data_IF_464738381458
#
_entry.id   IF_464738381458
#
_cell.length_a   1.000
_cell.length_b   1.000
_cell.length_c   1.000
_cell.angle_alpha   90.00
_cell.angle_beta   90.00
_cell.angle_gamma   90.00
#
_symmetry.space_group_name_H-M   'P 1'
#
loop_
_entity.id
_entity.type
_entity.pdbx_description
1 polymer ?
#
# COMPACT_ATOMS: atom_id res chain seq x y z
N UNK A 1 19.78 68.93 11.82
CA UNK A 1 18.20 69.83 11.48
C UNK A 1 18.52 69.92 9.86
N UNK A 2 17.40 70.33 8.95
CA UNK A 2 16.23 70.70 9.36
C UNK A 2 14.57 69.90 9.01
N UNK A 3 13.90 70.03 9.59
CA UNK A 3 12.84 68.99 9.63
C UNK A 3 11.54 69.44 9.05
N UNK A 4 10.63 68.67 8.36
CA UNK A 4 9.33 68.79 8.10
C UNK A 4 8.95 67.82 7.24
N UNK A 5 8.05 66.70 8.23
CA UNK A 5 6.45 66.86 8.81
C UNK A 5 5.56 67.11 7.76
N UNK A 6 4.46 65.79 7.91
CA UNK A 6 3.26 66.06 7.85
C UNK A 6 2.50 65.92 6.45
N UNK A 7 2.37 64.49 6.05
CA UNK A 7 0.42 64.12 6.32
C UNK A 7 0.03 62.67 5.55
N UNK A 8 -0.10 61.72 5.97
CA UNK A 8 -1.90 61.64 6.69
C UNK A 8 -2.53 61.60 5.54
N UNK A 9 -2.70 60.33 5.19
CA UNK A 9 -3.93 59.77 4.80
C UNK A 9 -4.17 58.25 4.61
N UNK A 10 -5.52 58.09 5.71
CA UNK A 10 -5.95 57.13 6.34
C UNK A 10 -7.11 56.46 5.49
N UNK A 11 -6.66 55.44 4.60
CA UNK A 11 -7.34 54.48 3.79
C UNK A 11 -7.86 53.15 4.64
N UNK A 12 -8.79 54.44 5.28
CA UNK A 12 -10.06 52.83 5.88
C UNK A 12 -10.55 52.04 4.69
N UNK A 13 -10.25 50.39 4.96
CA UNK A 13 -10.65 49.12 4.02
C UNK A 13 -11.75 48.87 5.41
N UNK A 14 -12.76 48.68 4.81
CA UNK A 14 -14.46 48.46 5.89
C UNK A 14 -13.91 47.09 5.62
N UNK A 15 -12.82 46.31 6.70
CA UNK A 15 -13.51 44.31 6.11
C UNK A 15 -14.75 43.86 7.16
N UNK A 16 -15.85 43.94 5.97
CA UNK A 16 -16.94 43.46 6.79
C UNK A 16 -16.51 42.03 7.27
N UNK A 17 -16.63 41.28 8.48
CA UNK A 17 -17.12 40.31 8.82
C UNK A 17 -18.41 40.08 9.42
N UNK A 18 -18.77 39.49 8.37
CA UNK A 18 -20.11 38.88 8.62
C UNK A 18 -20.03 37.87 9.49
N UNK A 19 -20.46 37.40 10.38
CA UNK A 19 -21.60 36.06 11.62
C UNK A 19 -21.47 35.12 10.86
N UNK A 20 -20.80 34.17 10.83
CA UNK A 20 -21.20 32.61 10.45
C UNK A 20 -21.99 32.44 12.26
N UNK A 21 -23.12 31.89 12.25
CA UNK A 21 -24.17 31.43 12.73
C UNK A 21 -23.66 30.04 13.13
N UNK A 22 -23.58 29.42 14.45
CA UNK A 22 -23.39 28.32 14.86
C UNK A 22 -24.56 26.95 14.41
N UNK A 23 -24.18 26.55 13.23
CA UNK A 23 -25.19 25.12 13.28
C UNK A 23 -25.48 24.36 13.96
N UNK A 24 -26.13 24.41 15.36
CA UNK A 24 -26.64 22.96 15.88
C UNK A 24 -27.07 22.03 15.33
N UNK A 25 -26.07 21.05 15.41
CA UNK A 25 -26.53 19.74 14.95
C UNK A 25 -27.51 19.45 15.50
N UNK A 26 -28.88 19.39 15.35
CA UNK A 26 -29.77 18.51 16.02
C UNK A 26 -29.36 17.13 15.82
N UNK A 27 -29.33 16.50 16.92
CA UNK A 27 -28.69 15.23 17.36
C UNK A 27 -30.11 14.64 17.87
N UNK A 28 -30.80 14.06 16.75
CA UNK A 28 -32.12 12.80 16.95
C UNK A 28 -31.83 11.81 17.82
N UNK A 29 -31.96 11.18 19.02
CA UNK A 29 -31.58 9.94 19.39
C UNK A 29 -32.93 9.29 18.58
N UNK A 30 -32.17 8.25 17.62
CA UNK A 30 -32.88 7.49 17.00
C UNK A 30 -33.05 6.12 17.88
N UNK A 31 -34.22 5.88 18.68
CA UNK A 31 -34.26 4.16 18.94
C UNK A 31 -34.43 3.42 17.85
N UNK A 32 -32.62 2.52 18.10
CA UNK A 32 -32.84 1.68 17.23
C UNK A 32 -33.66 0.51 16.86
N UNK A 33 -34.51 0.21 17.55
CA UNK A 33 -35.78 -1.12 17.85
C UNK A 33 -36.29 -0.22 16.79
N UNK A 34 -37.45 1.10 17.09
CA UNK A 34 -38.29 1.75 16.56
C UNK A 34 -37.87 1.60 14.74
N UNK A 35 -36.65 1.99 14.29
CA UNK A 35 -36.59 1.89 12.97
C UNK A 35 -36.34 0.58 11.92
N UNK A 36 -36.70 -0.64 12.88
CA UNK A 36 -36.28 -2.14 12.52
C UNK A 36 -38.00 -2.02 12.31
N UNK A 37 -38.70 -1.74 13.01
CA UNK A 37 -40.19 -2.55 13.10
C UNK A 37 -40.89 -1.71 11.71
N UNK A 38 -40.45 -0.42 11.17
CA UNK A 38 -41.34 -0.04 9.74
C UNK A 38 -40.86 -0.87 8.87
N UNK A 39 -39.93 -1.69 8.90
CA UNK A 39 -39.43 -2.18 7.49
C UNK A 39 -39.79 -3.42 7.36
N UNK A 40 -40.76 -4.14 8.41
CA UNK A 40 -41.11 -5.44 8.12
C UNK A 40 -42.75 -6.12 7.31
N UNK A 41 -42.50 -6.31 5.91
CA UNK A 41 -43.60 -6.42 5.44
C UNK A 41 -44.00 -8.29 6.01
N UNK A 42 -45.18 -8.24 6.13
CA UNK A 42 -45.37 -10.07 6.84
C UNK A 42 -45.25 -10.92 5.30
N UNK A 43 -44.68 -12.12 5.42
CA UNK A 43 -44.24 -13.09 4.15
C UNK A 43 -45.26 -13.47 3.27
N UNK A 44 -45.19 -13.35 2.14
CA UNK A 44 -46.54 -13.64 1.35
C UNK A 44 -46.98 -15.22 1.80
N UNK A 45 -48.48 -15.79 2.18
CA UNK A 45 -49.15 -16.84 1.70
C UNK A 45 -48.51 -18.34 1.20
N UNK A 46 -47.33 -17.50 -0.12
CA UNK A 46 -47.00 -18.68 -1.14
C UNK A 46 -45.79 -19.11 -0.18
N UNK A 47 -45.11 -18.21 -0.13
CA UNK A 47 -43.95 -18.58 0.75
C UNK A 47 -43.37 -19.70 1.94
N UNK A 48 -44.97 -20.17 2.40
CA UNK A 48 -44.65 -21.16 3.92
C UNK A 48 -44.21 -22.82 3.17
N UNK A 49 -44.06 -22.87 1.85
CA UNK A 49 -43.35 -23.96 2.24
C UNK A 49 -41.50 -24.46 1.88
N UNK A 50 -41.28 -23.01 1.89
CA UNK A 50 -39.24 -23.04 1.59
C UNK A 50 -39.10 -23.54 2.82
N UNK A 51 -39.16 -24.69 3.01
CA UNK A 51 -38.79 -25.38 4.52
C UNK A 51 -38.34 -26.93 3.79
N UNK A 52 -36.72 -27.10 3.70
CA UNK A 52 -36.54 -29.07 2.97
C UNK A 52 -36.96 -29.64 3.82
N UNK A 53 -37.55 -30.74 3.31
CA UNK A 53 -37.83 -32.06 4.06
C UNK A 53 -36.71 -32.86 3.96
N UNK A 54 -35.75 -32.76 5.13
CA UNK A 54 -34.76 -33.73 5.67
C UNK A 54 -35.41 -35.20 5.99
N UNK A 55 -34.90 -35.63 4.58
CA UNK A 55 -35.08 -37.40 4.92
C UNK A 55 -33.78 -37.69 5.86
N UNK A 56 -33.99 -38.32 6.53
CA UNK A 56 -32.98 -39.23 7.77
C UNK A 56 -32.11 -39.83 6.41
N UNK A 57 -30.60 -40.21 6.51
CA UNK A 57 -29.83 -41.28 5.96
C UNK A 57 -29.94 -42.46 6.22
N UNK A 58 -30.12 -43.32 5.41
CA UNK A 58 -30.60 -45.07 6.01
C UNK A 58 -28.83 -45.23 7.04
N UNK A 59 -28.68 -46.37 7.61
CA UNK A 59 -27.84 -46.73 8.34
C UNK A 59 -26.52 -47.23 7.60
N UNK A 60 -25.08 -47.08 7.97
CA UNK A 60 -23.65 -46.78 6.91
C UNK A 60 -23.82 -48.95 6.69
N UNK A 61 -22.95 -49.13 5.33
CA UNK A 61 -22.76 -50.52 4.76
C UNK A 61 -21.33 -50.30 5.29
N UNK A 62 -20.88 -51.69 5.65
CA UNK A 62 -19.46 -52.08 6.11
C UNK A 62 -18.26 -51.16 5.61
N UNK A 63 -17.24 -51.23 6.15
CA UNK A 63 -15.32 -50.12 5.87
C UNK A 63 -15.08 -51.05 4.87
N UNK A 64 -15.06 -50.72 3.38
CA UNK A 64 -14.10 -51.33 2.62
C UNK A 64 -12.84 -50.85 3.25
N UNK A 65 -11.74 -51.89 3.24
CA UNK A 65 -10.25 -51.37 3.79
C UNK A 65 -9.54 -50.23 2.10
N UNK A 66 -9.25 -49.49 3.33
CA UNK A 66 -8.70 -47.88 2.56
C UNK A 66 -7.22 -48.16 2.11
N UNK A 67 -7.53 -48.55 0.69
CA UNK A 67 -5.99 -48.69 0.05
C UNK A 67 -4.73 -47.45 0.05
N UNK A 68 -3.48 -48.10 0.52
CA UNK A 68 -2.71 -47.12 1.39
C UNK A 68 -2.21 -46.17 -0.04
N UNK A 69 -2.84 -44.91 -0.17
CA UNK A 69 -2.38 -44.20 -1.12
C UNK A 69 -0.71 -43.67 -0.59
N UNK A 70 0.11 -44.22 -1.19
CA UNK A 70 1.85 -44.41 -0.96
C UNK A 70 2.25 -42.74 -0.97
N UNK A 71 2.93 -42.49 -0.45
CA UNK A 71 3.65 -41.16 0.33
C UNK A 71 3.21 -40.39 -1.37
N UNK A 72 2.52 -39.03 -0.91
CA UNK A 72 3.13 -37.58 -1.48
C UNK A 72 4.57 -37.22 -1.20
N UNK A 73 5.16 -37.39 -2.39
CA UNK A 73 6.51 -36.86 -1.43
C UNK A 73 6.58 -35.40 -1.71
N UNK A 74 7.03 -34.22 -0.93
CA UNK A 74 6.74 -33.09 -1.07
C UNK A 74 7.05 -32.44 -2.05
N UNK A 75 5.97 -31.66 -2.89
CA UNK A 75 6.44 -31.14 -4.00
C UNK A 75 7.34 -29.88 -3.54
N UNK A 76 8.61 -30.03 -4.02
CA UNK A 76 9.46 -28.95 -3.73
C UNK A 76 9.10 -27.85 -4.52
N UNK A 77 8.66 -26.92 -3.06
CA UNK A 77 7.98 -25.57 -3.70
C UNK A 77 8.92 -25.04 -4.57
N UNK A 78 8.53 -25.50 -5.98
CA UNK A 78 9.66 -24.22 -6.59
C UNK A 78 9.02 -22.47 -6.21
N UNK A 79 10.59 -21.86 -5.99
CA UNK A 79 10.50 -20.60 -5.40
C UNK A 79 9.39 -19.96 -6.61
N UNK A 80 8.26 -19.58 -6.04
CA UNK A 80 7.20 -19.60 -6.78
C UNK A 80 7.35 -17.81 -7.22
N UNK A 81 7.43 -17.34 -8.05
CA UNK A 81 7.41 -15.99 -8.48
C UNK A 81 6.44 -15.13 -9.39
N UNK A 82 6.46 -14.05 -9.23
CA UNK A 82 5.53 -13.31 -10.00
C UNK A 82 6.12 -12.74 -11.76
N UNK A 83 4.89 -13.51 -12.75
CA UNK A 83 5.68 -13.13 -14.47
C UNK A 83 5.81 -11.73 -14.40
N UNK A 84 5.87 -11.17 -14.88
CA UNK A 84 5.83 -10.11 -15.92
C UNK A 84 4.63 -9.22 -15.63
N UNK A 85 3.53 -10.10 -16.77
CA UNK A 85 2.63 -9.80 -16.95
C UNK A 85 1.66 -9.37 -15.12
N UNK A 86 1.95 -9.75 -14.48
CA UNK A 86 1.07 -10.05 -12.92
C UNK A 86 1.84 -9.22 -12.01
N UNK A 87 3.33 -8.94 -12.29
CA UNK A 87 4.05 -7.56 -11.67
C UNK A 87 3.86 -6.41 -12.53
N UNK A 88 3.50 -5.66 -13.35
CA UNK A 88 2.57 -5.05 -14.58
C UNK A 88 1.21 -4.71 -14.09
N UNK A 89 0.42 -5.66 -13.85
CA UNK A 89 -1.18 -5.40 -13.66
C UNK A 89 -0.85 -5.27 -12.41
N UNK A 90 0.05 -5.23 -11.02
CA UNK A 90 -0.14 -5.20 -9.91
C UNK A 90 0.53 -3.45 -9.55
N UNK A 91 1.32 -3.24 -10.74
CA UNK A 91 2.05 -1.90 -10.28
C UNK A 91 0.93 -1.40 -11.40
N UNK A 92 0.39 -1.56 -12.34
CA UNK A 92 -0.65 -0.53 -12.83
C UNK A 92 -2.07 -0.48 -11.94
N UNK A 93 -2.10 -1.26 -11.31
CA UNK A 93 -3.49 -1.00 -10.24
C UNK A 93 -2.93 0.01 -9.02
N UNK A 94 -1.71 0.38 -9.01
CA UNK A 94 -1.12 1.30 -7.95
C UNK A 94 -0.69 2.52 -8.70
N UNK A 95 -0.39 2.30 -9.82
CA UNK A 95 0.22 3.83 -10.73
C UNK A 95 -0.90 4.40 -11.36
N UNK A 96 -1.95 3.44 -11.83
CA UNK A 96 -2.88 3.67 -12.78
C UNK A 96 -2.80 3.44 -14.17
N UNK A 97 -3.48 2.69 -15.31
CA UNK A 97 -3.30 2.18 -16.11
C UNK A 97 -2.93 3.30 -17.22
N UNK A 98 -1.62 2.53 -18.72
CA UNK A 98 -1.41 3.15 -19.61
C UNK A 98 -0.02 3.99 -19.34
N UNK A 99 1.13 3.95 -18.45
CA UNK A 99 1.94 4.39 -18.14
C UNK A 99 3.02 3.54 -18.73
N UNK A 100 3.56 3.53 -20.50
CA UNK A 100 4.58 3.14 -20.88
C UNK A 100 5.32 3.48 -20.01
N UNK A 101 5.89 4.28 -19.45
CA UNK A 101 7.16 4.52 -18.66
C UNK A 101 7.49 3.17 -17.48
N UNK A 102 6.38 2.80 -16.74
CA UNK A 102 6.31 2.29 -15.96
C UNK A 102 6.38 0.41 -16.81
N UNK A 103 5.83 0.39 -17.97
CA UNK A 103 5.92 -0.94 -18.15
C UNK A 103 7.41 -0.90 -18.87
N UNK A 104 8.07 -0.40 -19.68
CA UNK A 104 9.30 -0.28 -19.83
C UNK A 104 10.46 -0.25 -18.88
N UNK A 105 10.23 0.25 -17.78
CA UNK A 105 10.84 0.04 -15.97
C UNK A 105 10.84 -1.32 -15.53
N UNK A 106 9.64 -1.80 -15.63
CA UNK A 106 9.49 -3.31 -15.19
C UNK A 106 9.88 -4.39 -16.35
N UNK A 107 9.54 -4.28 -17.38
CA UNK A 107 10.35 -5.45 -18.14
C UNK A 107 12.08 -4.66 -18.22
N UNK A 108 12.37 -3.90 -18.09
CA UNK A 108 13.85 -3.60 -18.33
C UNK A 108 14.14 -4.30 -16.60
N UNK A 109 13.75 -3.85 -15.40
CA UNK A 109 14.09 -4.39 -14.14
C UNK A 109 14.19 -6.06 -13.96
N UNK A 110 13.23 -6.80 -14.79
CA UNK A 110 12.78 -8.13 -14.73
C UNK A 110 14.36 -8.89 -15.60
N UNK A 111 14.28 -8.23 -16.91
CA UNK A 111 14.80 -8.73 -17.75
C UNK A 111 16.54 -8.50 -16.86
N UNK A 112 16.65 -7.67 -16.27
CA UNK A 112 18.19 -7.37 -15.44
C UNK A 112 18.13 -8.70 -14.28
N UNK A 113 16.90 -8.37 -13.56
CA UNK A 113 16.25 -9.20 -11.96
C UNK A 113 16.07 -10.22 -11.87
N UNK A 114 15.58 -10.92 -13.27
CA UNK A 114 14.36 -12.07 -13.31
C UNK A 114 13.00 -11.57 -12.28
N UNK A 115 12.48 -12.60 -12.14
CA UNK A 115 11.11 -12.53 -11.62
C UNK A 115 11.42 -12.62 -10.34
N UNK A 116 10.22 -11.49 -9.67
CA UNK A 116 10.15 -11.41 -8.23
C UNK A 116 9.06 -12.63 -7.45
N UNK A 117 9.80 -12.83 -6.28
CA UNK A 117 8.77 -13.72 -5.05
C UNK A 117 8.32 -12.97 -4.68
N UNK A 118 8.03 -11.77 -4.45
CA UNK A 118 6.54 -10.69 -3.65
C UNK A 118 6.90 -9.04 -4.30
N UNK A 119 5.78 -8.81 -3.93
CA UNK A 119 6.28 -7.59 -4.22
C UNK A 119 5.25 -6.61 -2.95
N UNK A 120 5.37 -5.69 -2.96
CA UNK A 120 4.92 -4.48 -1.72
C UNK A 120 4.30 -3.52 -2.45
N UNK A 121 2.90 -3.13 -2.24
CA UNK A 121 1.66 -2.37 -2.52
C UNK A 121 1.45 -0.92 -1.14
N UNK A 122 1.85 0.53 -1.49
CA UNK A 122 1.90 0.92 -0.84
C UNK A 122 1.83 2.48 -0.97
N UNK A 123 1.92 3.70 0.44
CA UNK A 123 2.18 4.76 0.00
C UNK A 123 3.02 5.55 0.90
N UNK A 124 3.58 6.68 0.87
CA UNK A 124 4.45 6.98 1.57
C UNK A 124 4.39 8.26 1.84
N UNK A 125 4.65 8.90 3.02
CA UNK A 125 4.48 10.50 3.33
C UNK A 125 5.55 10.61 3.84
N UNK A 126 6.47 11.86 3.71
CA UNK A 126 7.83 12.42 3.85
C UNK A 126 7.81 13.88 3.95
N UNK A 127 8.94 14.37 4.92
CA UNK A 127 8.98 15.81 5.02
C UNK A 127 10.09 16.00 5.05
N UNK A 128 10.93 16.19 3.69
CA UNK A 128 12.00 16.66 3.35
C UNK A 128 12.25 18.05 2.81
N UNK A 129 12.96 19.03 3.73
CA UNK A 129 13.42 20.21 2.97
C UNK A 129 15.05 20.22 2.80
N UNK A 130 15.08 19.47 1.53
CA UNK A 130 17.07 18.77 1.58
C UNK A 130 17.38 18.02 2.74
N UNK A 131 17.17 17.59 3.32
CA UNK A 131 16.91 16.29 4.38
C UNK A 131 15.77 16.18 4.83
N UNK A 132 15.47 15.13 5.08
CA UNK A 132 14.14 14.64 5.87
C UNK A 132 14.24 13.02 6.03
N UNK A 133 12.91 12.54 7.00
CA UNK A 133 12.76 11.15 6.89
C UNK A 133 11.23 10.95 6.08
N UNK A 134 11.08 9.84 5.53
CA UNK A 134 10.21 9.30 5.26
C UNK A 134 9.39 7.98 6.16
N UNK A 135 8.31 8.03 5.84
CA UNK A 135 7.42 7.07 6.20
C UNK A 135 6.16 6.31 5.66
N UNK A 136 6.49 4.86 5.28
CA UNK A 136 5.33 4.67 4.59
C UNK A 136 4.94 3.52 5.23
N UNK A 137 3.20 3.09 4.31
CA UNK A 137 3.20 2.16 4.78
C UNK A 137 2.30 1.40 3.47
N UNK A 138 1.97 -0.63 3.68
CA UNK A 138 1.68 -1.11 2.90
C UNK A 138 1.48 -2.57 3.42
N UNK A 139 1.35 -3.18 2.15
CA UNK A 139 0.56 -4.48 2.21
C UNK A 139 1.87 -5.22 1.28
N UNK A 140 2.68 -6.13 1.62
CA UNK A 140 3.32 -7.01 0.96
C UNK A 140 2.67 -8.01 0.45
N UNK A 141 2.98 -8.76 -0.66
CA UNK A 141 2.35 -9.76 -1.11
C UNK A 141 3.46 -11.12 -1.58
N UNK A 142 3.60 -11.75 -1.03
CA UNK A 142 4.65 -13.38 -1.43
C UNK A 142 3.43 -14.08 -2.08
N UNK A 143 4.32 -15.08 -3.05
CA UNK A 143 3.81 -15.61 -3.94
C UNK A 143 2.89 -17.02 -3.10
N UNK A 144 3.90 -17.40 -1.91
CA UNK A 144 3.71 -18.28 -0.81
C UNK A 144 3.17 -18.17 0.14
N UNK A 145 3.65 -17.57 0.89
CA UNK A 145 3.63 -16.79 2.49
C UNK A 145 2.56 -16.15 2.25
N UNK A 146 2.18 -15.85 1.52
CA UNK A 146 0.75 -14.69 1.50
C UNK A 146 0.47 -13.43 1.41
N UNK A 147 -0.31 -12.76 2.59
CA UNK A 147 -0.11 -11.37 2.56
C UNK A 147 0.47 -10.48 3.96
N UNK A 148 1.00 -10.01 4.67
CA UNK A 148 1.51 -9.69 5.54
C UNK A 148 1.18 -7.91 5.51
N UNK A 149 0.85 -7.18 6.14
CA UNK A 149 1.10 -5.73 6.65
C UNK A 149 2.87 -5.37 6.78
N UNK A 150 3.29 -4.03 6.06
CA UNK A 150 4.59 -3.78 6.03
C UNK A 150 4.48 -2.05 6.70
N UNK A 151 5.34 -1.73 7.45
CA UNK A 151 6.05 -0.22 7.38
C UNK A 151 7.11 -0.45 7.26
N UNK A 152 7.33 0.93 6.81
CA UNK A 152 8.79 1.11 6.45
C UNK A 152 8.95 3.18 6.90
N UNK A 153 10.56 3.14 6.97
CA UNK A 153 11.22 4.40 6.95
C UNK A 153 12.40 4.38 6.76
N UNK A 154 12.97 6.09 6.19
CA UNK A 154 14.33 6.11 6.19
C UNK A 154 14.68 7.23 5.64
N UNK A 155 15.84 7.86 5.64
CA UNK A 155 16.12 8.86 5.27
C UNK A 155 16.13 9.37 4.00
N UNK A 156 15.48 10.82 3.92
CA UNK A 156 15.16 11.04 2.53
C UNK A 156 15.64 12.38 2.02
N UNK A 157 16.32 12.72 0.40
CA UNK A 157 16.32 13.90 0.50
C UNK A 157 15.98 14.56 -0.73
N UNK A 158 15.51 15.35 -0.61
CA UNK A 158 14.47 16.49 -1.86
C UNK A 158 13.77 16.84 -1.29
N UNK A 159 13.06 17.31 -2.03
CA UNK A 159 11.29 18.28 -1.03
C UNK A 159 10.05 16.93 -1.88
N UNK A 160 9.98 16.14 -0.58
CA UNK A 160 9.18 15.74 -0.49
C UNK A 160 7.28 15.76 -0.01
N UNK A 161 7.55 17.36 -0.14
CA UNK A 161 6.17 17.74 0.80
C UNK A 161 5.03 17.37 0.04
N UNK A 162 3.90 16.66 0.56
CA UNK A 162 2.78 16.42 0.00
C UNK A 162 2.11 15.79 0.89
N UNK A 163 0.76 16.60 1.94
CA UNK A 163 -0.27 15.36 2.52
C UNK A 163 -1.14 14.46 1.40
N UNK A 164 -0.84 14.13 0.87
CA UNK A 164 -1.74 13.08 -0.04
C UNK A 164 -0.78 12.16 0.20
N UNK A 165 0.44 11.70 0.43
CA UNK A 165 1.08 10.11 0.00
C UNK A 165 1.48 10.60 -1.19
N UNK A 166 3.15 9.65 -1.30
CA UNK A 166 3.05 9.45 -2.83
C UNK A 166 3.23 8.04 -2.69
N UNK A 167 2.14 6.88 -3.94
CA UNK A 167 2.16 5.63 -4.06
C UNK A 167 3.35 5.28 -4.75
N UNK A 168 3.78 4.10 -4.12
CA UNK A 168 4.68 2.95 -3.95
C UNK A 168 4.30 2.13 -4.58
N UNK A 169 5.96 1.72 -5.17
CA UNK A 169 5.57 0.07 -5.80
C UNK A 169 6.74 -0.77 -5.11
N UNK A 170 7.24 -1.86 -4.59
CA UNK A 170 8.25 -2.65 -4.39
C UNK A 170 8.23 -3.96 -4.91
N UNK A 171 9.49 -4.33 -6.00
CA UNK A 171 9.61 -5.45 -6.23
C UNK A 171 10.25 -5.86 -5.15
N UNK A 172 10.07 -7.41 -4.43
CA UNK A 172 11.31 -7.85 -3.80
C UNK A 172 11.54 -9.46 -4.59
N UNK A 173 13.05 -9.62 -4.30
CA UNK A 173 13.36 -11.25 -5.00
C UNK A 173 14.06 -11.82 -3.52
N UNK A 174 14.05 -13.15 -3.83
CA UNK A 174 14.69 -13.71 -2.97
C UNK A 174 14.43 -14.20 -1.24
N UNK A 175 13.47 -13.48 -1.04
CA UNK A 175 12.66 -13.28 -0.09
C UNK A 175 11.85 -14.78 0.58
N UNK A 176 12.82 -15.87 1.10
CA UNK A 176 12.06 -16.97 1.90
C UNK A 176 11.52 -17.02 2.81
N UNK A 177 11.83 -16.49 3.83
CA UNK A 177 11.00 -16.28 4.59
C UNK A 177 10.64 -14.23 5.19
N UNK A 178 9.41 -14.62 5.17
CA UNK A 178 8.55 -12.87 5.12
C UNK A 178 9.01 -12.18 6.46
N UNK A 179 9.66 -12.55 7.36
CA UNK A 179 10.65 -12.23 8.44
C UNK A 179 11.60 -11.28 8.09
N UNK A 180 12.25 -12.10 7.03
CA UNK A 180 13.92 -11.58 6.60
C UNK A 180 13.23 -9.86 6.22
N UNK A 181 11.94 -9.67 5.98
CA UNK A 181 11.87 -8.21 5.63
C UNK A 181 12.00 -7.40 6.51
N UNK A 182 11.39 -7.95 7.76
CA UNK A 182 11.22 -6.54 8.97
C UNK A 182 12.61 -6.38 9.64
N UNK A 183 13.61 -5.64 8.43
CA UNK A 183 15.05 -5.42 9.00
C UNK A 183 15.42 -4.13 8.31
N UNK A 184 16.25 -3.44 8.65
CA UNK A 184 16.85 -2.19 7.31
C UNK A 184 17.75 -2.81 6.15
N UNK A 185 17.29 -2.15 5.24
CA UNK A 185 17.44 -2.55 3.70
C UNK A 185 18.77 -1.30 3.46
N UNK A 186 19.92 -1.46 2.91
CA UNK A 186 20.91 -0.41 2.79
C UNK A 186 20.75 -0.27 1.49
N UNK A 187 20.80 0.80 0.50
CA UNK A 187 20.83 1.20 -0.47
C UNK A 187 22.33 0.90 -1.31
N UNK A 188 21.98 0.46 -2.38
CA UNK A 188 23.21 0.27 -3.75
C UNK A 188 23.79 1.43 -3.85
N UNK A 189 24.83 1.89 -4.30
CA UNK A 189 24.92 3.07 -4.56
C UNK A 189 24.99 2.93 -6.51
N UNK A 190 24.95 4.19 -6.94
CA UNK A 190 24.58 4.05 -8.85
C UNK A 190 23.66 3.42 -9.65
N UNK A 191 22.56 2.60 -8.84
CA UNK A 191 21.60 1.77 -9.44
C UNK A 191 20.55 2.47 -9.46
N UNK A 192 20.04 3.73 -10.10
CA UNK A 192 18.79 4.34 -10.15
C UNK A 192 18.45 3.91 -11.73
N UNK A 193 17.13 3.78 -12.29
CA UNK A 193 16.39 3.46 -13.61
C UNK A 193 15.39 5.12 -12.78
N UNK A 194 15.62 5.79 -14.35
CA UNK A 194 14.73 6.68 -14.85
C UNK A 194 14.14 6.73 -15.98
N UNK A 195 12.63 6.46 -16.04
CA UNK A 195 11.64 6.20 -17.61
C UNK A 195 10.41 6.89 -17.18
N UNK A 196 10.12 7.51 -18.30
CA UNK A 196 8.72 8.32 -18.13
C UNK A 196 8.19 8.75 -16.86
N UNK A 197 9.42 9.04 -16.19
CA UNK A 197 8.86 9.71 -15.01
C UNK A 197 8.39 9.17 -13.63
N UNK A 198 8.79 7.67 -13.90
CA UNK A 198 9.55 6.75 -13.10
C UNK A 198 10.79 7.01 -12.58
N UNK A 199 10.61 6.32 -11.09
CA UNK A 199 12.16 5.86 -10.47
C UNK A 199 12.31 4.74 -9.85
N UNK A 200 12.89 4.19 -9.91
CA UNK A 200 14.20 2.57 -8.96
C UNK A 200 14.58 3.08 -8.54
N UNK A 201 14.70 2.46 -7.15
CA UNK A 201 16.21 2.36 -6.38
C UNK A 201 16.11 0.59 -6.14
N UNK A 202 17.60 0.38 -5.62
CA UNK A 202 17.77 -1.16 -5.39
C UNK A 202 18.41 -0.73 -3.79
N UNK A 203 17.31 -1.88 -2.80
CA UNK A 203 18.41 -1.87 -1.68
C UNK A 203 18.18 -3.54 -1.67
N UNK A 204 19.79 -3.32 -1.21
CA UNK A 204 20.35 -5.02 -0.63
C UNK A 204 20.58 -5.30 0.71
N UNK A 205 20.15 -6.82 1.44
CA UNK A 205 20.84 -7.20 2.20
C UNK A 205 21.00 -9.04 2.36
N UNK A 206 21.85 -9.59 2.76
CA UNK A 206 22.44 -10.72 2.30
C UNK A 206 22.10 -10.88 0.43
N UNK A 207 20.85 -12.15 0.40
CA UNK A 207 20.37 -12.31 -0.78
C UNK A 207 19.22 -11.84 -0.99
N UNK A 208 18.36 -11.00 -0.60
CA UNK A 208 17.49 -10.11 -0.53
C UNK A 208 17.55 -8.93 -1.16
N UNK A 209 16.76 -8.87 -2.28
CA UNK A 209 17.15 -7.44 -3.17
C UNK A 209 15.35 -6.72 -3.00
N UNK A 210 15.15 -5.77 -2.86
CA UNK A 210 14.37 -4.73 -2.77
C UNK A 210 13.93 -3.55 -3.56
N UNK A 211 13.81 -3.59 -4.96
CA UNK A 211 13.22 -2.17 -6.07
C UNK A 211 11.96 -1.60 -6.05
N UNK A 212 12.40 -0.45 -5.01
CA UNK A 212 10.81 0.69 -4.66
C UNK A 212 11.20 1.14 -6.26
N UNK A 213 9.54 1.26 -6.35
CA UNK A 213 9.40 2.25 -7.72
C UNK A 213 8.23 3.57 -7.37
N UNK A 214 8.84 4.65 -7.67
CA UNK A 214 7.94 5.64 -7.03
C UNK A 214 7.50 6.44 -8.63
N UNK A 215 6.39 7.01 -8.89
CA UNK A 215 6.12 8.06 -9.57
C UNK A 215 6.54 9.17 -9.01
N UNK A 216 7.53 9.90 -10.12
CA UNK A 216 7.73 11.76 -10.02
C UNK A 216 8.78 12.19 -11.41
N UNK A 217 8.37 13.39 -11.34
CA UNK A 217 9.11 14.19 -12.41
C UNK A 217 10.31 14.87 -11.55
N UNK A 218 11.64 14.23 -12.46
CA UNK A 218 13.20 15.22 -12.38
C UNK A 218 13.23 15.84 -11.30
N UNK A 219 14.85 15.72 -11.10
CA UNK A 219 15.35 15.78 -9.83
C UNK A 219 15.65 15.53 -8.33
N UNK A 220 14.29 14.49 -8.24
CA UNK A 220 14.15 13.96 -7.10
C UNK A 220 15.30 12.72 -7.70
N UNK A 221 16.41 13.04 -8.14
CA UNK A 221 17.35 11.86 -7.79
C UNK A 221 18.47 12.13 -6.37
N UNK A 222 16.96 12.00 -5.68
CA UNK A 222 17.23 11.45 -4.55
C UNK A 222 16.99 10.10 -4.53
N UNK A 223 18.28 9.26 -5.07
CA UNK A 223 18.48 8.45 -4.66
C UNK A 223 18.22 7.71 -3.17
N UNK A 224 17.54 6.96 -2.60
CA UNK A 224 17.25 6.20 -1.20
C UNK A 224 18.60 6.57 -0.32
N UNK A 225 19.18 7.12 -0.56
CA UNK A 225 20.16 7.56 0.48
C UNK A 225 20.52 6.86 1.39
N UNK A 226 21.16 5.98 1.74
CA UNK A 226 21.91 4.95 3.25
C UNK A 226 20.87 3.97 3.33
N UNK A 227 19.37 3.81 3.22
CA UNK A 227 18.93 2.36 3.86
C UNK A 227 17.07 2.77 4.00
N UNK A 228 16.65 2.00 3.92
CA UNK A 228 14.91 1.53 4.32
C UNK A 228 14.28 0.51 5.45
N UNK A 229 14.44 1.29 6.74
CA UNK A 229 13.87 0.26 8.06
C UNK A 229 12.27 -0.23 7.79
N UNK A 230 12.32 -1.45 7.43
CA UNK A 230 10.97 -2.37 7.10
C UNK A 230 10.41 -2.88 8.64
N UNK A 231 8.93 -2.99 9.14
CA UNK A 231 8.88 -3.43 10.10
C UNK A 231 7.40 -3.79 10.38
N UNK A 232 7.27 -4.85 10.79
CA UNK A 232 5.70 -5.90 11.04
C UNK A 232 4.54 -4.27 11.51
N UNK A 233 5.15 -3.73 12.69
CA UNK A 233 4.28 -2.76 13.16
C UNK A 233 4.48 -1.27 12.75
N UNK A 234 3.92 -0.33 12.39
CA UNK A 234 4.04 0.93 12.45
C UNK A 234 5.44 1.45 13.49
N UNK A 235 6.20 1.66 13.28
CA UNK A 235 7.01 3.00 14.03
C UNK A 235 7.43 3.96 14.14
N UNK A 236 6.86 5.33 14.29
CA UNK A 236 7.13 6.32 14.20
C UNK A 236 8.50 6.86 14.52
N UNK A 237 9.70 5.96 14.75
CA UNK A 237 11.13 6.10 15.18
C UNK A 237 11.94 5.12 13.92
N UNK A 238 13.11 5.99 13.34
CA UNK A 238 13.31 4.75 12.06
C UNK A 238 14.46 4.39 12.28
N UNK A 239 14.80 4.06 13.45
CA UNK A 239 16.02 3.79 14.11
C UNK A 239 15.70 2.11 14.90
#
# INVERSE_FOLDING_TARGET
MPKFLVSCALGLGVAALGLAAPASAQVRTVDPNQAIQADVTPVPADEAGYGTNVTAPAPAADPVPAETAAGAAPVAQENATYQENDVLAAAEGVFGKGAEGLAKMIEGILKDQGEPNGYIVGREAGGALAIGVRYGSGTMFHKVEGQRPVYWTGPSVGFDIGANGAKTFVLVYNLYDSQELYQRFPAVEGTAYVVGGFTASYLRRGDVVLIPIRLGVGWRLGANVGYMKFTEKSSILPF
#
